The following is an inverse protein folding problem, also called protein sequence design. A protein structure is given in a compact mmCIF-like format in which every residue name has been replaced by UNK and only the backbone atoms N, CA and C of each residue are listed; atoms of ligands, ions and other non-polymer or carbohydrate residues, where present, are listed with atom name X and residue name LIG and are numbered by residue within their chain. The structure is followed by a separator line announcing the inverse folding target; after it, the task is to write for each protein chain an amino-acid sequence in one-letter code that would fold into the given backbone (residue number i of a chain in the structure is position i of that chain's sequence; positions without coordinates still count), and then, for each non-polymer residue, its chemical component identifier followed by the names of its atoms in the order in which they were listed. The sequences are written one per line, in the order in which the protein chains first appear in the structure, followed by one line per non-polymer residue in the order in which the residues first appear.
data_IF_799031197468
#
_entry.id   IF_799031197468
#
_cell.length_a   1.000
_cell.length_b   1.000
_cell.length_c   1.000
_cell.angle_alpha   90.00
_cell.angle_beta   90.00
_cell.angle_gamma   90.00
#
_symmetry.space_group_name_H-M   'P 1'
#
loop_
_entity.id
_entity.type
_entity.pdbx_description
1 polymer ?
#
# COMPACT_ATOMS: atom_id res chain seq x y z
N UNK A 1 1.98 8.14 14.69
CA UNK A 1 2.43 6.50 13.83
C UNK A 1 2.65 6.49 12.74
N UNK A 2 3.49 6.24 11.57
CA UNK A 2 3.84 6.88 10.34
C UNK A 2 3.86 5.27 9.63
N UNK A 3 3.07 4.61 8.25
CA UNK A 3 2.92 3.46 7.78
C UNK A 3 4.12 3.64 6.70
N UNK A 4 5.12 2.48 7.03
CA UNK A 4 5.92 2.34 5.77
C UNK A 4 5.69 1.90 4.58
N UNK A 5 5.66 2.20 3.22
CA UNK A 5 5.79 1.88 1.99
C UNK A 5 6.94 0.69 1.61
N UNK A 6 6.76 -0.17 1.01
CA UNK A 6 7.96 -0.76 0.70
C UNK A 6 7.17 -2.00 -0.95
N UNK A 7 7.83 -1.96 -1.93
CA UNK A 7 7.89 -2.18 -2.98
C UNK A 7 8.92 -3.79 -3.61
N UNK A 8 7.88 -4.87 -3.26
CA UNK A 8 8.88 -6.04 -3.86
C UNK A 8 8.40 -6.52 -5.64
N UNK A 9 9.66 -6.45 -6.48
CA UNK A 9 9.82 -6.61 -7.67
C UNK A 9 11.03 -7.60 -7.62
N UNK A 10 10.72 -8.47 -9.37
CA UNK A 10 11.88 -9.30 -9.46
C UNK A 10 12.12 -9.18 -11.10
N UNK A 11 13.73 -8.72 -10.54
CA UNK A 11 14.52 -8.55 -12.02
C UNK A 11 14.64 -9.53 -12.82
N UNK A 12 14.90 -8.62 -13.98
CA UNK A 12 15.49 -9.66 -15.22
C UNK A 12 16.43 -10.92 -15.04
N UNK A 13 16.87 -10.86 -14.28
CA UNK A 13 18.02 -12.19 -13.51
C UNK A 13 17.37 -12.85 -12.81
N UNK A 14 16.19 -13.11 -12.73
CA UNK A 14 15.39 -13.63 -11.22
C UNK A 14 15.65 -13.12 -9.92
N UNK A 15 15.98 -12.07 -9.79
CA UNK A 15 16.89 -11.66 -8.52
C UNK A 15 15.35 -10.97 -7.76
N UNK A 16 14.98 -10.99 -6.51
CA UNK A 16 14.24 -10.65 -5.72
C UNK A 16 14.83 -9.42 -4.85
N UNK A 17 14.05 -8.22 -5.37
CA UNK A 17 14.43 -6.77 -4.62
C UNK A 17 13.21 -6.36 -4.10
N UNK A 18 13.37 -6.31 -2.49
CA UNK A 18 12.61 -5.25 -1.78
C UNK A 18 13.54 -3.79 -2.21
N UNK A 19 12.09 -2.75 -2.04
CA UNK A 19 12.43 -1.11 -2.36
C UNK A 19 11.82 -0.54 -1.34
N UNK A 20 12.49 0.34 -0.82
CA UNK A 20 11.79 1.04 0.53
C UNK A 20 11.41 1.99 -0.66
N UNK A 21 10.11 2.50 -0.50
CA UNK A 21 9.92 4.17 -1.35
C UNK A 21 9.83 5.21 -0.21
N UNK A 22 8.72 5.37 0.69
CA UNK A 22 8.54 5.99 1.48
C UNK A 22 8.40 5.84 2.76
N UNK A 23 7.96 6.59 3.74
CA UNK A 23 7.04 6.61 5.02
C UNK A 23 5.33 7.55 4.44
N UNK A 24 4.40 6.86 4.59
CA UNK A 24 3.17 7.74 4.15
C UNK A 24 2.90 8.26 5.71
N UNK A 25 2.03 9.90 5.47
CA UNK A 25 1.82 10.06 6.56
C UNK A 25 0.66 9.78 7.35
N UNK A 26 0.70 9.83 8.45
CA UNK A 26 -1.00 9.49 9.07
C UNK A 26 -1.50 9.90 8.60
N UNK A 27 -2.61 10.00 7.85
CA UNK A 27 -3.60 10.66 7.39
C UNK A 27 -4.78 10.16 7.93
N UNK A 28 -5.30 10.60 9.43
CA UNK A 28 -6.22 10.56 10.16
C UNK A 28 -6.54 9.13 10.17
N UNK A 29 -7.80 8.44 11.42
CA UNK A 29 -8.19 7.12 11.73
C UNK A 29 -9.44 7.17 11.02
N UNK A 30 -9.36 7.03 9.20
CA UNK A 30 -10.27 6.71 8.56
C UNK A 30 -9.62 5.86 7.50
N UNK A 31 -10.09 4.62 7.18
CA UNK A 31 -9.61 3.79 6.31
C UNK A 31 -9.78 4.20 4.81
N UNK A 32 -10.71 5.71 4.93
CA UNK A 32 -11.01 6.37 3.31
C UNK A 32 -9.64 7.38 3.16
N UNK A 33 -9.29 7.97 3.92
CA UNK A 33 -8.22 9.01 4.46
C UNK A 33 -6.97 8.21 3.73
N UNK A 34 -6.73 6.85 4.71
CA UNK A 34 -5.17 6.32 4.49
C UNK A 34 -5.41 5.30 2.94
N UNK A 35 -7.06 4.88 2.22
CA UNK A 35 -7.29 5.27 0.71
C UNK A 35 -6.39 5.62 0.06
N UNK A 36 -6.64 7.14 -0.11
CA UNK A 36 -6.60 8.13 -0.58
C UNK A 36 -5.44 8.57 -1.12
N UNK A 37 -4.55 8.73 0.52
CA UNK A 37 -3.08 8.51 0.64
C UNK A 37 -1.95 7.55 -0.07
N UNK A 38 -2.39 6.73 -0.04
CA UNK A 38 -1.87 5.22 -0.51
C UNK A 38 -2.15 5.43 -2.46
N UNK A 39 -3.07 5.47 -2.81
CA UNK A 39 -3.39 5.95 -4.15
C UNK A 39 -2.50 7.15 -4.78
N UNK A 40 -2.70 8.03 -3.88
CA UNK A 40 -1.76 9.28 -4.45
C UNK A 40 -0.59 8.87 -4.84
N UNK A 41 0.14 8.26 -3.42
CA UNK A 41 1.51 8.06 -3.67
C UNK A 41 1.62 7.16 -4.77
N UNK A 42 1.03 5.71 -4.77
CA UNK A 42 1.23 4.93 -5.95
C UNK A 42 1.45 5.94 -7.10
N UNK A 43 0.36 6.63 -7.56
CA UNK A 43 0.38 7.20 -8.47
C UNK A 43 1.63 8.46 -8.62
N UNK A 44 2.12 9.00 -7.46
CA UNK A 44 2.96 9.56 -7.77
C UNK A 44 4.76 8.93 -8.70
N UNK A 45 4.62 7.20 -8.34
CA UNK A 45 5.66 6.66 -8.53
C UNK A 45 5.42 5.67 -9.86
N UNK A 46 4.39 6.45 -10.14
CA UNK A 46 3.60 5.83 -11.69
C UNK A 46 3.32 4.27 -11.65
N UNK A 47 3.22 3.79 -10.46
CA UNK A 47 2.76 2.29 -9.92
C UNK A 47 1.24 2.53 -9.69
N UNK A 48 0.48 1.83 -10.11
CA UNK A 48 -0.73 1.34 -10.31
C UNK A 48 -1.13 0.01 -9.85
N UNK A 49 -1.68 -0.17 -8.80
CA UNK A 49 -2.52 -1.47 -8.11
C UNK A 49 -2.38 -2.37 -8.91
N UNK A 50 -3.19 -1.94 -10.32
CA UNK A 50 -3.76 -3.05 -11.30
C UNK A 50 -2.78 -4.18 -11.48
N UNK A 51 -1.79 -2.92 -12.21
CA UNK A 51 0.08 -3.90 -12.74
C UNK A 51 0.95 -4.71 -11.70
N UNK A 52 0.13 -4.94 -9.92
CA UNK A 52 1.11 -5.46 -9.01
C UNK A 52 0.08 -6.44 -8.62
N UNK A 53 1.12 -7.78 -8.42
CA UNK A 53 0.49 -9.37 -8.43
C UNK A 53 0.16 -9.35 -7.14
N UNK A 54 0.25 -9.21 -6.05
CA UNK A 54 -0.14 -9.22 -4.33
C UNK A 54 0.54 -8.05 -3.91
N UNK A 55 -0.39 -7.40 -2.88
CA UNK A 55 -0.75 -6.44 -1.89
C UNK A 55 -1.03 -6.71 -0.79
N UNK A 56 -0.05 -6.64 0.17
CA UNK A 56 0.16 -6.52 1.72
C UNK A 56 0.02 -5.36 2.53
N UNK A 57 -1.29 -4.98 3.32
CA UNK A 57 -1.69 -4.11 3.93
C UNK A 57 -1.55 -4.55 5.17
N UNK A 58 -0.83 -4.10 6.25
CA UNK A 58 -0.81 -4.44 8.25
C UNK A 58 -2.37 -3.76 8.26
N UNK A 59 -3.25 -4.20 8.68
CA UNK A 59 -4.20 -4.21 9.22
C UNK A 59 -4.66 -3.88 11.00
N UNK A 60 -4.32 -2.00 11.23
CA UNK A 60 -4.31 -1.93 12.46
C UNK A 60 -6.08 -2.32 13.11
N UNK A 61 -6.08 -2.47 14.49
CA UNK A 61 -7.01 -3.10 14.52
C UNK A 61 -8.50 -2.50 13.91
N UNK A 62 -8.62 -1.24 14.01
CA UNK A 62 -9.70 -0.31 14.02
C UNK A 62 -9.92 -0.33 12.70
N UNK A 63 -9.31 -1.33 11.13
CA UNK A 63 -9.09 -1.48 10.36
C UNK A 63 -9.71 -2.92 9.98
N UNK A 64 -9.93 -3.59 11.27
CA UNK A 64 -9.92 -5.26 11.02
C UNK A 64 -11.48 -5.24 10.71
N UNK A 65 -11.42 -5.67 9.91
CA UNK A 65 -13.11 -6.40 9.15
C UNK A 65 -12.91 -6.94 7.63
N UNK A 66 -13.44 -7.73 6.98
CA UNK A 66 -13.82 -8.55 5.86
C UNK A 66 -13.61 -6.95 4.67
N UNK A 67 -14.61 -6.11 5.18
CA UNK A 67 -15.64 -4.98 4.40
C UNK A 67 -14.90 -3.77 4.76
N UNK A 68 -13.76 -3.55 5.57
CA UNK A 68 -13.31 -1.92 5.82
C UNK A 68 -12.23 -2.01 5.82
N UNK A 69 -11.64 -3.15 5.80
CA UNK A 69 -9.58 -3.06 5.05
C UNK A 69 -9.52 -2.17 4.37
N UNK A 70 -8.08 -1.81 4.26
CA UNK A 70 -7.72 -1.06 2.64
C UNK A 70 -7.53 -2.08 1.30
N UNK A 71 -7.32 -3.32 1.78
CA UNK A 71 -7.75 -4.40 0.84
C UNK A 71 -9.07 -4.36 -0.08
N UNK A 72 -9.75 -4.24 0.96
CA UNK A 72 -10.99 -4.64 0.45
C UNK A 72 -11.91 -3.17 -0.41
N UNK A 73 -11.12 -2.22 -0.47
CA UNK A 73 -11.41 -0.92 -1.43
C UNK A 73 -10.25 -0.73 -2.60
N UNK A 74 -8.81 -1.22 -2.71
CA UNK A 74 -8.19 -1.36 -3.59
C UNK A 74 -8.05 -2.37 -4.66
N UNK A 75 -9.48 -3.13 -4.65
CA UNK A 75 -9.69 -3.92 -5.64
C UNK A 75 -9.51 -3.72 -7.20
#
# INVERSE_FOLDING_TARGET
MEHKCTLWYVKDNGTPIERFMCFLPNSGHKSEELTDEVMTTLSLYDLYPVFSRAQSYDNASNMAGADNGLQARIK
#
